data_IF_705810739392
#
_entry.id   IF_705810739392
#
_cell.length_a   1.000
_cell.length_b   1.000
_cell.length_c   1.000
_cell.angle_alpha   90.00
_cell.angle_beta   90.00
_cell.angle_gamma   90.00
#
_symmetry.space_group_name_H-M   'P 1'
#
loop_
_entity.id
_entity.type
_entity.pdbx_description
1 polymer ?
#
# COMPACT_ATOMS: atom_id res chain seq x y z
N UNK A 1 -0.81 -39.21 -21.59
CA UNK A 1 -0.35 -37.70 -20.63
C UNK A 1 0.18 -38.30 -19.41
N UNK A 2 1.40 -38.31 -18.90
CA UNK A 2 1.72 -38.88 -17.63
C UNK A 2 0.70 -38.04 -16.44
N UNK A 3 1.24 -38.21 -15.66
CA UNK A 3 0.40 -37.43 -14.21
C UNK A 3 1.86 -36.20 -14.27
N UNK A 4 3.00 -36.42 -14.48
CA UNK A 4 3.40 -35.76 -14.40
C UNK A 4 3.95 -34.34 -15.16
N UNK A 5 3.43 -34.40 -16.30
CA UNK A 5 2.97 -33.85 -17.73
C UNK A 5 1.82 -32.94 -17.25
N UNK A 6 0.72 -33.14 -16.61
CA UNK A 6 -0.40 -32.71 -16.05
C UNK A 6 0.11 -31.69 -14.74
N UNK A 7 0.99 -31.96 -14.09
CA UNK A 7 1.24 -31.28 -12.99
C UNK A 7 2.52 -30.31 -13.42
N UNK A 8 3.07 -30.36 -14.67
CA UNK A 8 3.61 -29.24 -14.68
C UNK A 8 2.53 -28.08 -15.79
N UNK A 9 1.84 -28.32 -16.57
CA UNK A 9 0.66 -27.68 -17.33
C UNK A 9 -0.45 -26.92 -16.23
N UNK A 10 -0.48 -27.23 -15.15
CA UNK A 10 -1.07 -27.21 -13.69
C UNK A 10 -0.50 -25.84 -13.32
N UNK A 11 0.75 -26.12 -13.00
CA UNK A 11 1.54 -24.96 -12.08
C UNK A 11 1.71 -24.06 -13.25
N UNK A 12 2.49 -24.20 -14.11
CA UNK A 12 2.46 -22.93 -15.41
C UNK A 12 1.13 -22.08 -15.39
N UNK A 13 -0.14 -22.97 -16.15
CA UNK A 13 -1.53 -22.42 -15.64
C UNK A 13 -1.40 -21.47 -14.08
N UNK A 14 -1.37 -21.48 -13.55
CA UNK A 14 -1.63 -20.71 -12.29
C UNK A 14 -0.57 -19.40 -12.27
N UNK A 15 0.77 -19.77 -12.57
CA UNK A 15 1.80 -18.82 -12.93
C UNK A 15 1.53 -17.57 -13.91
N UNK A 16 0.32 -17.99 -14.48
CA UNK A 16 -0.13 -17.00 -16.00
C UNK A 16 -1.57 -16.78 -15.18
N UNK A 17 -2.17 -17.20 -14.63
CA UNK A 17 -3.57 -17.01 -13.76
C UNK A 17 -3.62 -15.56 -12.99
N UNK A 18 -2.23 -15.94 -12.22
CA UNK A 18 -1.91 -15.03 -11.25
C UNK A 18 -1.31 -13.80 -11.22
N UNK A 19 -0.60 -14.01 -12.56
CA UNK A 19 0.23 -12.49 -13.69
C UNK A 19 -0.85 -11.69 -14.43
N UNK A 20 -1.84 -11.87 -14.68
CA UNK A 20 -2.51 -11.37 -14.90
C UNK A 20 -3.00 -10.27 -13.96
N UNK A 21 -3.72 -10.69 -12.79
CA UNK A 21 -4.65 -9.37 -12.41
C UNK A 21 -2.96 -8.36 -12.07
N UNK A 22 -1.62 -8.55 -11.52
CA UNK A 22 -0.46 -7.97 -11.64
C UNK A 22 -0.01 -7.27 -12.56
N UNK A 23 -0.81 -7.21 -13.91
CA UNK A 23 -0.20 -6.99 -14.83
C UNK A 23 -1.78 -5.66 -15.64
N UNK A 24 -2.86 -6.18 -15.03
CA UNK A 24 -3.87 -5.19 -14.61
C UNK A 24 -3.43 -3.33 -13.54
N UNK A 25 -3.32 -4.49 -12.41
CA UNK A 25 -2.98 -3.69 -11.50
C UNK A 25 -1.51 -2.24 -11.85
N UNK A 26 -0.69 -3.10 -12.68
CA UNK A 26 0.03 -2.36 -12.80
C UNK A 26 -0.31 -1.26 -13.88
N UNK A 27 -0.40 -1.58 -15.04
CA UNK A 27 -1.13 -1.26 -16.09
C UNK A 27 -2.00 0.43 -15.58
N UNK A 28 -2.90 -0.22 -14.95
CA UNK A 28 -4.34 0.64 -14.37
C UNK A 28 -3.37 2.13 -13.41
N UNK A 29 -2.26 1.77 -12.45
CA UNK A 29 -1.47 2.34 -11.86
C UNK A 29 -0.72 3.51 -12.53
N UNK A 30 0.17 2.77 -14.01
CA UNK A 30 0.71 3.70 -14.55
C UNK A 30 -0.32 4.45 -15.15
N UNK A 31 -1.57 4.49 -15.67
CA UNK A 31 -2.53 4.85 -16.71
C UNK A 31 -2.87 6.04 -15.47
N UNK A 32 -2.78 5.61 -13.87
CA UNK A 32 -3.10 6.91 -13.05
C UNK A 32 -2.26 7.83 -12.57
N UNK A 33 -0.75 7.39 -12.74
CA UNK A 33 0.11 8.43 -12.90
C UNK A 33 0.37 9.33 -14.18
N UNK A 34 0.05 8.74 -15.05
CA UNK A 34 -0.02 9.51 -16.24
C UNK A 34 -1.07 10.57 -16.24
N UNK A 35 -2.35 10.24 -15.27
CA UNK A 35 -3.01 11.26 -15.38
C UNK A 35 -2.58 12.33 -14.01
N UNK A 36 -2.35 11.89 -13.43
CA UNK A 36 -2.27 12.95 -12.06
C UNK A 36 -0.86 13.73 -12.66
N UNK A 37 0.33 13.72 -13.78
CA UNK A 37 1.21 14.27 -14.11
C UNK A 37 0.49 15.32 -15.02
N UNK A 38 -0.25 14.75 -15.76
CA UNK A 38 -1.27 16.24 -16.66
C UNK A 38 -2.22 16.68 -15.95
N UNK A 39 -2.81 16.46 -14.67
CA UNK A 39 -3.55 17.20 -13.66
C UNK A 39 -2.33 18.36 -13.34
N UNK A 40 -1.31 18.01 -12.45
CA UNK A 40 -0.30 18.96 -12.29
C UNK A 40 0.19 19.36 -12.90
N UNK A 41 0.31 19.18 -14.27
CA UNK A 41 1.44 20.20 -15.44
C UNK A 41 -0.02 21.21 -15.53
N UNK A 42 -1.49 20.96 -15.85
CA UNK A 42 -2.56 21.72 -16.05
C UNK A 42 -2.55 22.94 -14.98
N UNK A 43 -2.72 22.43 -13.30
CA UNK A 43 -2.30 23.36 -12.23
C UNK A 43 -1.45 23.95 -12.88
N UNK A 44 -0.14 24.12 -13.05
CA UNK A 44 1.05 25.14 -13.10
C UNK A 44 0.96 25.81 -14.36
N UNK A 45 0.40 25.25 -15.44
CA UNK A 45 0.23 26.36 -16.70
C UNK A 45 -0.92 27.44 -16.30
N UNK A 46 -2.04 27.30 -15.47
CA UNK A 46 -2.79 27.73 -15.16
C UNK A 46 -3.14 29.25 -14.25
N UNK A 47 -1.77 29.85 -14.08
CA UNK A 47 -1.39 31.16 -13.31
C UNK A 47 -1.37 30.72 -12.01
N UNK A 48 -1.18 32.00 -11.05
CA UNK A 48 -0.22 32.34 -9.78
C UNK A 48 -1.28 31.38 -8.82
N UNK A 49 -0.68 30.60 -7.87
CA UNK A 49 -0.64 29.59 -7.12
C UNK A 49 -1.63 30.40 -6.25
N UNK A 50 -3.28 30.09 -6.52
CA UNK A 50 -4.22 30.12 -5.33
C UNK A 50 -4.16 29.02 -4.22
N UNK A 51 -5.02 29.77 -2.97
CA UNK A 51 -5.55 28.67 -1.90
C UNK A 51 -6.53 28.23 -2.38
N UNK A 52 -7.09 27.71 -3.86
CA UNK A 52 -7.87 26.40 -4.08
C UNK A 52 -6.76 25.76 -4.91
N UNK A 53 -6.18 26.44 -5.29
CA UNK A 53 -4.90 24.99 -6.57
C UNK A 53 -4.31 24.27 -5.61
N UNK A 54 -3.59 25.22 -4.39
CA UNK A 54 -3.17 23.87 -2.87
C UNK A 54 -3.77 23.12 -2.66
N UNK A 55 -5.52 23.50 -2.38
CA UNK A 55 -5.95 22.50 -2.08
C UNK A 55 -6.14 21.11 -2.76
N UNK A 56 -6.46 21.76 -4.11
CA UNK A 56 -6.65 20.46 -5.09
C UNK A 56 -5.36 19.90 -5.59
N UNK A 57 -4.24 20.55 -5.49
CA UNK A 57 -3.19 19.46 -5.36
C UNK A 57 -2.89 19.12 -4.42
N UNK A 58 -2.99 19.03 -2.87
CA UNK A 58 -3.10 18.21 -1.86
C UNK A 58 -4.17 17.25 -1.40
N UNK A 59 -5.26 17.48 -2.19
CA UNK A 59 -6.75 15.99 -2.61
C UNK A 59 -6.14 15.58 -3.56
N UNK A 60 -5.20 15.59 -4.39
CA UNK A 60 -4.02 14.30 -5.72
C UNK A 60 -3.49 13.97 -4.85
N UNK A 61 -2.30 14.37 -4.09
CA UNK A 61 -1.35 13.81 -3.36
C UNK A 61 -2.14 12.64 -2.50
N UNK A 62 -3.08 13.27 -1.82
CA UNK A 62 -3.55 12.08 -1.24
C UNK A 62 -4.55 10.69 -1.89
N UNK A 63 -4.92 11.40 -2.81
CA UNK A 63 -5.66 10.66 -3.84
C UNK A 63 -4.25 9.10 -3.94
N UNK A 64 -3.16 9.83 -4.66
CA UNK A 64 -2.56 9.53 -5.36
C UNK A 64 -1.52 8.43 -4.06
N UNK A 65 -1.53 8.66 -3.12
CA UNK A 65 -1.09 8.14 -1.59
C UNK A 65 -2.00 6.95 -1.30
N UNK A 66 -3.68 6.84 -1.11
CA UNK A 66 -4.07 6.01 -1.02
C UNK A 66 -4.51 4.86 -2.39
N UNK A 67 -3.90 4.99 -3.23
CA UNK A 67 -3.97 4.18 -4.49
C UNK A 67 -2.57 3.59 -4.32
N UNK A 68 -1.41 4.38 -4.49
CA UNK A 68 -0.43 3.59 -4.36
C UNK A 68 -0.62 2.25 -2.96
N UNK A 69 -1.13 3.20 -1.79
CA UNK A 69 -0.93 2.05 -0.90
C UNK A 69 -1.50 0.81 -1.80
N UNK A 70 -3.25 0.80 -2.07
CA UNK A 70 -3.99 -0.44 -2.58
C UNK A 70 -2.89 -1.35 -3.66
N UNK A 71 -2.40 -0.16 -4.40
CA UNK A 71 -1.48 -1.50 -5.70
C UNK A 71 -0.11 -2.44 -4.81
N UNK A 72 0.46 -1.46 -3.71
CA UNK A 72 1.17 -2.32 -2.53
C UNK A 72 0.97 -3.37 -1.89
N UNK A 73 -0.36 -3.33 -1.71
CA UNK A 73 -1.27 -3.86 -0.95
C UNK A 73 -1.47 -5.36 -1.64
N UNK A 74 -2.39 -5.51 -2.60
CA UNK A 74 -2.43 -6.51 -3.72
C UNK A 74 -1.52 -6.60 -4.19
N UNK A 75 -0.15 -5.98 -4.87
CA UNK A 75 0.93 -6.32 -5.37
C UNK A 75 1.81 -7.58 -4.43
N UNK A 76 2.02 -6.42 -3.23
CA UNK A 76 2.23 -7.30 -1.89
C UNK A 76 2.59 -9.02 -1.90
N UNK A 77 1.03 -8.47 -1.25
CA UNK A 77 1.01 -9.78 -1.20
C UNK A 77 1.08 -11.05 -1.98
N UNK A 78 0.50 -10.35 -3.28
CA UNK A 78 1.01 -11.40 -4.55
C UNK A 78 2.32 -12.25 -4.75
N UNK A 79 2.87 -11.36 -4.46
CA UNK A 79 4.85 -11.33 -4.69
C UNK A 79 5.20 -12.29 -3.42
N UNK A 80 4.73 -12.07 -2.15
CA UNK A 80 4.88 -12.99 -1.56
C UNK A 80 4.56 -13.90 -1.67
N UNK A 81 3.58 -14.43 -2.12
CA UNK A 81 2.61 -15.50 -2.40
C UNK A 81 3.66 -16.30 -3.80
N UNK A 82 3.75 -15.55 -4.60
CA UNK A 82 4.95 -15.99 -5.46
C UNK A 82 6.07 -16.39 -4.68
N UNK A 83 7.04 -15.33 -3.98
CA UNK A 83 8.01 -15.84 -3.59
C UNK A 83 7.91 -17.29 -2.58
N UNK A 84 6.84 -17.53 -1.57
CA UNK A 84 6.77 -18.85 -0.73
C UNK A 84 6.79 -19.89 -1.87
N UNK A 85 5.74 -19.72 -2.75
CA UNK A 85 5.60 -20.63 -3.96
C UNK A 85 7.37 -21.49 -4.19
N UNK A 86 7.99 -20.01 -4.76
CA UNK A 86 9.25 -20.46 -5.15
C UNK A 86 10.73 -20.86 -4.17
N UNK A 87 10.42 -20.42 -3.07
CA UNK A 87 10.95 -21.22 -1.65
C UNK A 87 11.03 -22.49 -1.57
N UNK A 88 9.50 -23.16 -1.66
CA UNK A 88 9.35 -24.54 -1.33
C UNK A 88 9.81 -25.36 -2.28
N UNK A 89 10.21 -24.92 -3.69
CA UNK A 89 11.15 -25.62 -4.61
C UNK A 89 12.89 -25.67 -4.46
N UNK A 90 13.02 -24.98 -3.32
CA UNK A 90 14.87 -24.78 -3.60
C UNK A 90 15.31 -26.09 -2.34
N UNK A 91 16.36 -26.39 -2.73
CA UNK A 91 17.31 -28.24 -1.81
C UNK A 91 17.68 -27.70 -0.79
N UNK A 92 17.67 -26.44 -0.20
CA UNK A 92 18.60 -26.04 1.00
C UNK A 92 16.98 -26.32 2.35
N UNK A 93 16.48 -27.20 2.35
CA UNK A 93 15.80 -27.45 3.77
C UNK A 93 15.01 -26.71 4.38
N UNK A 94 13.88 -26.70 4.91
CA UNK A 94 13.16 -26.48 5.20
C UNK A 94 13.15 -24.86 6.26
N UNK A 95 14.01 -25.56 7.16
CA UNK A 95 14.29 -24.41 8.03
C UNK A 95 15.07 -23.61 8.04
N UNK A 96 15.83 -23.43 6.65
CA UNK A 96 16.70 -22.13 5.95
C UNK A 96 15.53 -20.89 5.28
N UNK A 97 14.33 -22.02 4.54
CA UNK A 97 13.08 -21.17 3.94
C UNK A 97 12.17 -20.62 5.37
N UNK A 98 12.37 -21.56 6.22
CA UNK A 98 11.02 -20.40 7.60
C UNK A 98 12.04 -19.68 7.49
N UNK A 99 13.16 -19.29 8.01
CA UNK A 99 13.67 -17.99 8.75
C UNK A 99 13.69 -16.71 7.72
N UNK A 100 14.39 -17.34 6.36
CA UNK A 100 13.89 -16.45 5.10
C UNK A 100 12.60 -15.99 5.06
N UNK A 101 11.50 -16.33 5.06
CA UNK A 101 10.15 -16.19 5.03
C UNK A 101 10.07 -15.46 5.97
N UNK A 102 10.59 -15.60 7.39
CA UNK A 102 9.37 -15.00 8.49
C UNK A 102 10.72 -13.86 8.79
N UNK A 103 11.53 -13.26 8.61
CA UNK A 103 12.22 -11.74 8.43
C UNK A 103 11.37 -11.06 7.70
N UNK A 104 10.96 -11.37 5.93
CA UNK A 104 10.09 -11.17 5.29
C UNK A 104 8.57 -10.47 5.64
N UNK A 105 7.93 -11.78 6.01
CA UNK A 105 6.27 -12.02 6.34
C UNK A 105 6.73 -10.36 7.76
N UNK A 106 7.51 -10.51 8.63
CA UNK A 106 7.28 -9.36 9.64
C UNK A 106 7.86 -8.04 8.95
N UNK A 107 8.38 -7.57 7.79
CA UNK A 107 8.91 -6.47 7.16
C UNK A 107 7.25 -6.21 6.44
N UNK A 108 6.59 -6.85 5.67
CA UNK A 108 5.52 -6.72 5.03
C UNK A 108 3.98 -6.43 6.13
N UNK A 109 4.32 -7.00 7.60
CA UNK A 109 3.02 -6.98 8.76
C UNK A 109 3.64 -5.66 9.29
N UNK A 110 4.74 -5.00 9.32
CA UNK A 110 4.76 -3.79 9.93
C UNK A 110 4.58 -2.79 8.89
N UNK A 111 4.92 -2.69 7.47
CA UNK A 111 4.20 -2.14 6.19
C UNK A 111 2.42 -1.72 6.20
N UNK A 112 1.87 -2.81 6.66
CA UNK A 112 0.64 -3.25 6.40
C UNK A 112 -0.15 -2.54 7.32
N UNK A 113 0.43 -2.44 9.07
CA UNK A 113 0.11 -2.41 9.81
C UNK A 113 0.66 -0.60 10.35
N UNK A 114 0.91 0.57 9.39
CA UNK A 114 1.53 1.73 9.35
C UNK A 114 -0.12 2.40 9.14
N UNK A 115 -0.70 2.18 8.74
CA UNK A 115 -1.71 2.92 8.24
C UNK A 115 -2.76 3.29 9.40
N UNK A 116 -3.15 2.16 10.29
CA UNK A 116 -3.77 1.81 11.44
C UNK A 116 -2.81 2.67 12.12
N UNK A 117 -1.73 3.04 12.81
CA UNK A 117 -0.84 3.38 12.89
C UNK A 117 -0.81 4.90 13.25
N UNK A 118 -1.18 4.97 12.14
CA UNK A 118 -1.01 6.87 11.50
C UNK A 118 -2.49 7.07 12.02
N UNK A 119 -3.45 6.42 11.80
CA UNK A 119 -5.17 6.55 12.10
C UNK A 119 -4.93 6.60 13.36
N UNK A 120 -5.35 5.84 14.54
CA UNK A 120 -4.44 5.50 15.92
C UNK A 120 -3.72 7.09 16.26
N UNK A 121 -2.10 7.62 15.83
CA UNK A 121 -2.32 9.22 16.05
C UNK A 121 -2.69 10.20 16.04
N UNK A 122 -3.28 10.28 14.67
CA UNK A 122 -4.01 10.82 14.42
C UNK A 122 -5.22 11.36 15.48
N UNK A 123 -6.37 9.96 15.69
CA UNK A 123 -7.32 10.08 16.46
C UNK A 123 -6.66 10.41 18.10
N UNK A 124 -5.55 10.13 18.32
CA UNK A 124 -5.34 10.25 19.46
C UNK A 124 -4.71 11.80 19.68
N UNK A 125 -4.20 12.48 18.63
CA UNK A 125 -4.14 14.24 18.47
C UNK A 125 -5.26 15.03 18.52
N UNK A 126 -6.57 14.11 17.67
CA UNK A 126 -7.70 15.06 17.62
C UNK A 126 -8.19 14.66 19.37
N UNK A 127 -8.02 13.20 20.14
CA UNK A 127 -9.00 13.45 21.11
C UNK A 127 -7.94 14.01 22.20
N UNK A 128 -6.80 13.96 21.83
CA UNK A 128 -5.73 14.40 22.83
C UNK A 128 -5.86 15.96 23.05
N UNK A 129 -6.37 16.18 21.74
CA UNK A 129 -6.37 18.15 21.60
C UNK A 129 -7.82 18.82 22.41
N UNK A 130 -8.83 17.85 21.99
CA UNK A 130 -9.81 17.65 23.00
C UNK A 130 -10.02 17.63 24.32
N UNK A 131 -9.12 17.24 24.86
CA UNK A 131 -9.05 17.04 26.26
C UNK A 131 -7.98 18.26 27.07
N UNK A 132 -6.77 18.84 25.77
CA UNK A 132 -6.29 19.61 26.45
C UNK A 132 -6.87 21.68 26.16
N UNK A 133 -7.81 21.34 25.79
CA UNK A 133 -9.05 22.45 25.38
C UNK A 133 -10.00 22.05 26.65
N UNK A 134 -10.69 21.20 26.99
CA UNK A 134 -11.31 21.20 28.21
C UNK A 134 -10.64 21.55 29.63
N UNK A 135 -9.31 20.82 29.58
CA UNK A 135 -8.71 21.22 30.77
C UNK A 135 -8.60 22.85 30.78
N UNK A 136 -7.84 23.51 29.97
CA UNK A 136 -7.88 24.61 30.10
C UNK A 136 -9.05 25.72 30.17
N UNK A 137 -10.28 25.37 29.67
CA UNK A 137 -11.97 25.51 30.14
C UNK A 137 -12.46 25.37 31.62
N UNK A 138 -11.49 24.46 32.07
CA UNK A 138 -12.03 24.14 33.32
C UNK A 138 -11.51 24.96 34.27
N UNK A 139 -9.61 24.62 34.07
CA UNK A 139 -9.16 25.91 34.88
C UNK A 139 -9.12 27.28 34.68
N UNK A 140 -9.73 28.02 33.83
CA UNK A 140 -10.29 29.04 33.51
C UNK A 140 -11.46 29.50 34.22
N UNK A 141 -12.06 28.50 34.49
CA UNK A 141 -13.55 28.82 34.99
C UNK A 141 -13.53 29.04 36.54
N UNK A 142 -12.33 28.62 37.38
CA UNK A 142 -11.93 28.23 38.64
C UNK A 142 -11.14 29.21 39.41
N UNK A 143 -11.20 30.35 38.12
CA UNK A 143 -10.13 31.88 38.66
C UNK A 143 -11.25 32.96 38.74
#
# INVERSE_FOLDING_TARGET
MGPEEQHLIFVEAKALLLAVPMMVVLTGYGAFLLGFVVAVQSLTIRGPWGRPQTILLLCLVTILVCFTWTVLDNGGGLLMIHRLMFMQTLEQGIIAQLQAADKEIVIWGYFFDWPVTILASITYIIHGSSFYTLYHLFTASLE
#
